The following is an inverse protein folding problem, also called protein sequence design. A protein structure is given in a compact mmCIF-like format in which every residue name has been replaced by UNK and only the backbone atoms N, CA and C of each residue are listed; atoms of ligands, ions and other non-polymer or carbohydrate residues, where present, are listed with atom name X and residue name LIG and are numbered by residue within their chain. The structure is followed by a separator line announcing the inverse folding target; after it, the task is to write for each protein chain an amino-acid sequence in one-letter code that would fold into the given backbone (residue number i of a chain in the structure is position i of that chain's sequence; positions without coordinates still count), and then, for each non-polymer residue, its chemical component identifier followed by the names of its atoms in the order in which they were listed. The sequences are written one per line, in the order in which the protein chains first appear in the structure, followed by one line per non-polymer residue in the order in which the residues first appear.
data_IF_372111487291
#
_entry.id   IF_372111487291
#
_cell.length_a   1.000
_cell.length_b   1.000
_cell.length_c   1.000
_cell.angle_alpha   90.00
_cell.angle_beta   90.00
_cell.angle_gamma   90.00
#
_symmetry.space_group_name_H-M   'P 1'
#
loop_
_entity.id
_entity.type
_entity.pdbx_description
1 polymer ?
#
# COMPACT_ATOMS: atom_id res chain seq x y z
N UNK A 1 40.13 -46.82 43.15
CA UNK A 1 39.43 -46.44 44.41
C UNK A 1 38.32 -45.35 44.47
N UNK A 2 37.12 -45.53 45.44
CA UNK A 2 36.38 -44.17 45.08
C UNK A 2 36.16 -43.53 46.66
N UNK A 3 35.60 -42.71 46.87
CA UNK A 3 35.03 -41.93 47.74
C UNK A 3 34.72 -40.44 47.51
N UNK A 4 33.45 -40.35 47.27
CA UNK A 4 32.00 -40.44 47.65
C UNK A 4 32.12 -39.19 48.68
N UNK A 5 31.40 -37.99 48.69
CA UNK A 5 30.75 -36.96 49.49
C UNK A 5 30.25 -35.81 48.54
N UNK A 6 28.72 -35.91 48.62
CA UNK A 6 27.33 -35.66 49.39
C UNK A 6 26.63 -33.64 49.01
N UNK A 7 26.51 -33.32 49.00
CA UNK A 7 25.78 -31.84 48.88
C UNK A 7 25.26 -31.91 49.98
N UNK A 8 24.53 -30.70 50.43
CA UNK A 8 23.35 -29.75 50.16
C UNK A 8 23.30 -28.34 49.43
N UNK A 9 23.22 -28.02 48.81
CA UNK A 9 21.91 -27.90 48.37
C UNK A 9 21.36 -25.95 48.94
N UNK A 10 21.25 -25.14 47.88
CA UNK A 10 20.48 -23.94 48.39
C UNK A 10 19.57 -23.62 48.17
N UNK A 11 18.68 -24.21 48.54
CA UNK A 11 17.16 -23.45 48.03
C UNK A 11 17.00 -21.91 47.90
N UNK A 12 16.95 -21.29 47.15
CA UNK A 12 16.80 -19.84 46.52
C UNK A 12 14.97 -19.92 47.04
N UNK A 13 14.39 -19.55 47.88
CA UNK A 13 13.42 -19.05 48.28
C UNK A 13 12.39 -18.23 47.07
N UNK A 14 11.73 -18.32 45.74
CA UNK A 14 10.96 -17.48 45.48
C UNK A 14 9.79 -16.86 46.29
N UNK A 15 9.91 -16.38 47.01
CA UNK A 15 8.73 -15.80 48.06
C UNK A 15 8.05 -14.57 47.09
N UNK A 16 6.99 -14.86 46.30
CA UNK A 16 6.13 -13.65 45.35
C UNK A 16 6.10 -12.37 46.48
N UNK A 17 6.27 -11.16 45.64
CA UNK A 17 6.24 -10.35 46.70
C UNK A 17 4.46 -9.64 46.46
N UNK A 18 4.37 -9.31 47.89
CA UNK A 18 2.86 -9.20 48.17
C UNK A 18 2.34 -7.72 48.12
N UNK A 19 2.87 -7.04 47.45
CA UNK A 19 2.75 -5.30 46.94
C UNK A 19 2.76 -5.54 45.34
N UNK A 20 2.79 -6.47 44.77
CA UNK A 20 2.37 -6.37 42.91
C UNK A 20 0.87 -6.25 42.86
N UNK A 21 0.89 -4.62 42.29
CA UNK A 21 -0.12 -4.39 41.86
C UNK A 21 -0.76 -5.84 40.78
N UNK A 22 -2.05 -5.74 40.56
CA UNK A 22 -2.07 -6.40 39.77
C UNK A 22 -2.01 -5.68 38.02
N UNK A 23 -0.94 -6.09 37.47
CA UNK A 23 -1.02 -5.86 36.17
C UNK A 23 -2.13 -5.81 34.99
N UNK A 24 -2.67 -4.96 34.73
CA UNK A 24 -3.75 -4.78 33.83
C UNK A 24 -3.94 -5.84 32.83
N UNK A 25 -4.60 -6.70 32.64
CA UNK A 25 -4.73 -7.96 31.48
C UNK A 25 -4.21 -7.40 30.15
N UNK A 26 -2.68 -7.27 29.78
CA UNK A 26 -2.58 -7.39 28.40
C UNK A 26 -3.89 -8.43 27.76
N UNK A 27 -3.70 -7.81 26.33
CA UNK A 27 -4.78 -8.60 25.19
C UNK A 27 -6.23 -8.41 26.26
N UNK A 28 -6.72 -7.39 25.48
CA UNK A 28 -8.14 -7.25 24.85
C UNK A 28 -7.94 -7.52 23.77
N UNK A 29 -8.46 -9.37 23.83
CA UNK A 29 -9.19 -10.20 22.43
C UNK A 29 -10.27 -9.67 21.60
N UNK A 30 -9.86 -8.96 20.36
CA UNK A 30 -11.25 -8.19 20.02
C UNK A 30 -12.35 -9.16 20.00
N UNK A 31 -13.67 -8.56 20.55
CA UNK A 31 -14.94 -9.24 20.79
C UNK A 31 -15.01 -9.76 19.39
N UNK A 32 -15.65 -10.74 19.30
CA UNK A 32 -15.86 -11.19 17.62
C UNK A 32 -17.37 -10.92 17.57
N UNK A 33 -17.56 -9.62 16.28
CA UNK A 33 -18.62 -9.26 15.95
C UNK A 33 -18.76 -7.69 16.05
N UNK A 34 -18.00 -7.36 17.35
CA UNK A 34 -17.70 -5.66 17.19
C UNK A 34 -17.32 -5.32 16.28
N UNK A 35 -18.24 -3.97 15.74
CA UNK A 35 -17.50 -3.26 14.64
C UNK A 35 -16.62 -2.33 14.97
N UNK A 36 -15.18 -2.56 14.02
CA UNK A 36 -14.34 -1.89 14.64
C UNK A 36 -14.62 -0.51 15.07
N UNK A 37 -13.78 0.38 16.12
CA UNK A 37 -13.85 1.77 16.62
C UNK A 37 -13.50 2.36 15.43
N UNK A 38 -14.37 3.55 14.90
CA UNK A 38 -14.25 4.31 14.09
C UNK A 38 -14.75 6.08 13.95
N UNK A 39 -13.98 6.84 14.26
CA UNK A 39 -14.71 8.28 14.25
C UNK A 39 -13.84 9.30 14.14
N UNK A 40 -14.01 10.19 14.59
CA UNK A 40 -12.92 12.09 14.29
C UNK A 40 -13.05 11.98 15.95
N UNK A 41 -11.38 12.48 16.57
CA UNK A 41 -11.51 13.23 17.74
C UNK A 41 -10.82 14.24 17.74
N UNK A 42 -10.49 14.83 18.48
CA UNK A 42 -9.69 16.34 18.30
C UNK A 42 -8.70 15.88 19.83
N UNK A 43 -7.86 16.78 19.63
CA UNK A 43 -7.03 17.21 20.88
C UNK A 43 -6.07 18.81 20.74
N UNK A 44 -5.78 19.76 21.71
CA UNK A 44 -5.54 21.10 21.87
C UNK A 44 -3.90 20.96 21.60
N UNK A 45 -3.56 21.69 20.46
CA UNK A 45 -2.35 21.75 20.41
C UNK A 45 -1.81 23.02 20.64
N UNK A 46 -0.47 23.39 21.60
CA UNK A 46 -0.14 24.47 21.46
C UNK A 46 1.09 25.13 20.77
N UNK A 47 1.30 26.08 20.25
CA UNK A 47 2.03 26.40 19.23
C UNK A 47 2.65 27.89 20.26
N UNK A 48 3.57 27.95 20.12
CA UNK A 48 4.65 29.52 20.43
C UNK A 48 5.33 30.05 19.32
N UNK A 49 4.29 31.03 19.69
CA UNK A 49 4.85 31.98 18.36
C UNK A 49 6.32 32.96 18.74
N UNK A 50 7.08 32.41 18.43
CA UNK A 50 8.30 33.45 18.29
C UNK A 50 9.37 33.36 19.58
N UNK A 51 10.77 33.42 19.31
CA UNK A 51 11.80 33.53 20.54
C UNK A 51 11.77 34.56 22.04
N UNK A 52 10.16 35.21 22.00
CA UNK A 52 9.95 35.94 22.92
C UNK A 52 8.58 35.94 22.96
N UNK A 53 7.97 35.01 23.64
CA UNK A 53 6.78 34.95 24.53
C UNK A 53 5.55 36.26 24.14
N UNK A 54 5.15 36.10 23.09
CA UNK A 54 3.70 36.65 22.84
C UNK A 54 3.08 35.38 22.33
N UNK A 55 2.01 35.48 23.33
CA UNK A 55 0.86 34.58 23.05
C UNK A 55 1.19 32.92 22.71
N UNK A 56 0.58 32.16 23.92
CA UNK A 56 -0.30 30.95 23.50
C UNK A 56 -1.18 30.75 22.82
N UNK A 57 -0.89 30.49 21.03
CA UNK A 57 -2.34 29.89 20.67
C UNK A 57 -2.12 28.44 20.70
N UNK A 58 -3.56 28.47 21.44
CA UNK A 58 -4.43 26.84 21.53
C UNK A 58 -4.84 26.53 19.94
N UNK A 59 -4.61 25.80 18.86
CA UNK A 59 -5.44 25.05 18.07
C UNK A 59 -5.58 24.35 18.06
N UNK A 60 -7.32 23.76 17.78
CA UNK A 60 -7.88 22.36 17.99
C UNK A 60 -7.63 22.02 16.32
N UNK A 61 -6.93 20.63 16.97
CA UNK A 61 -6.58 19.11 15.74
C UNK A 61 -7.45 18.32 15.54
N UNK A 62 -8.04 17.92 14.40
CA UNK A 62 -8.75 16.81 14.29
C UNK A 62 -8.35 15.97 13.70
N UNK A 63 -8.28 14.45 14.30
CA UNK A 63 -8.06 13.67 13.70
C UNK A 63 -9.15 12.19 13.20
N UNK A 64 -9.18 11.63 12.25
CA UNK A 64 -9.87 10.77 11.86
C UNK A 64 -8.60 9.33 12.79
N UNK A 65 -9.94 8.42 13.41
CA UNK A 65 -9.17 7.18 13.75
C UNK A 65 -9.46 5.89 13.48
N UNK A 66 -8.94 4.83 13.22
CA UNK A 66 -9.66 3.40 12.86
C UNK A 66 -8.65 2.71 13.35
N UNK A 67 -9.72 1.61 14.61
CA UNK A 67 -9.46 0.27 14.87
C UNK A 67 -8.29 -0.77 14.31
N UNK A 68 -7.38 -1.07 14.11
CA UNK A 68 -6.77 -2.02 13.18
C UNK A 68 -7.44 -2.97 13.99
N UNK A 69 -7.08 -4.60 13.37
CA UNK A 69 -7.19 -6.07 13.72
C UNK A 69 -6.87 -6.41 14.97
N UNK A 70 -5.01 -5.95 15.72
CA UNK A 70 -4.41 -6.04 16.72
C UNK A 70 -5.21 -5.09 17.55
N UNK A 71 -5.70 -4.42 17.50
CA UNK A 71 -6.67 -3.41 18.66
C UNK A 71 -5.93 -2.17 18.82
N UNK A 72 -5.17 -1.84 18.04
CA UNK A 72 -4.25 -0.40 17.87
C UNK A 72 -4.90 0.45 16.97
N UNK A 73 -4.85 2.04 17.23
CA UNK A 73 -5.72 3.05 16.47
C UNK A 73 -4.87 3.61 15.64
N UNK A 74 -5.06 3.43 13.99
CA UNK A 74 -4.49 4.33 13.14
C UNK A 74 -4.81 5.63 13.16
N UNK A 75 -3.98 6.70 13.01
CA UNK A 75 -4.52 8.11 12.97
C UNK A 75 -3.94 8.67 11.94
N UNK A 76 -5.00 9.67 11.24
CA UNK A 76 -4.79 11.04 10.51
C UNK A 76 -5.36 12.12 10.70
N UNK A 77 -4.58 13.02 10.32
CA UNK A 77 -4.89 14.54 10.62
C UNK A 77 -6.09 14.39 9.28
N UNK A 78 -6.64 15.50 9.92
CA UNK A 78 -8.20 15.94 9.30
C UNK A 78 -7.46 17.36 8.47
N UNK A 79 -7.72 17.35 7.02
CA UNK A 79 -7.14 18.70 6.35
C UNK A 79 -8.71 19.62 6.57
N UNK A 80 -8.59 20.35 6.35
CA UNK A 80 -9.41 21.55 6.03
C UNK A 80 -10.96 21.00 5.54
N UNK A 81 -11.08 20.42 4.98
CA UNK A 81 -12.41 19.69 3.72
C UNK A 81 -12.48 18.69 4.62
N UNK A 82 -12.09 17.98 6.23
CA UNK A 82 -12.26 16.91 7.11
C UNK A 82 -12.22 15.82 6.04
N UNK A 83 -10.88 15.65 5.18
CA UNK A 83 -10.34 14.29 4.57
C UNK A 83 -9.03 13.81 5.57
N UNK A 84 -9.28 12.51 5.80
CA UNK A 84 -8.18 12.25 6.34
C UNK A 84 -6.96 12.25 5.17
N UNK A 85 -5.95 13.04 5.62
CA UNK A 85 -4.54 13.08 5.07
C UNK A 85 -3.30 12.97 5.62
N UNK A 86 -2.31 12.90 5.14
CA UNK A 86 -0.98 12.80 5.11
C UNK A 86 -0.70 11.36 6.12
N UNK A 87 0.93 11.63 6.90
CA UNK A 87 1.29 9.97 7.56
C UNK A 87 0.01 9.38 8.29
N UNK A 88 -0.02 8.17 8.21
CA UNK A 88 -0.90 7.09 9.01
C UNK A 88 0.20 7.16 10.46
N UNK A 89 -0.45 7.36 11.61
CA UNK A 89 0.36 6.72 12.66
C UNK A 89 -0.59 5.63 13.59
N UNK A 90 0.10 4.77 14.09
CA UNK A 90 -0.05 3.86 14.85
C UNK A 90 -0.11 4.27 16.19
N UNK A 91 -1.13 4.54 17.39
CA UNK A 91 -1.02 4.12 18.83
C UNK A 91 -2.04 3.22 19.32
N UNK A 92 -1.36 3.57 20.48
CA UNK A 92 -2.37 2.27 21.41
C UNK A 92 -3.66 2.94 21.61
N UNK A 93 -5.06 2.31 22.29
CA UNK A 93 -5.99 2.79 21.96
C UNK A 93 -6.09 3.62 23.25
N UNK A 94 -5.94 3.07 24.55
CA UNK A 94 -5.34 3.99 25.96
C UNK A 94 -4.94 5.51 25.10
N UNK A 95 -4.23 5.64 24.73
CA UNK A 95 -3.74 6.76 24.45
C UNK A 95 -4.58 7.57 23.69
N UNK A 96 -5.59 7.13 22.72
CA UNK A 96 -6.28 7.69 22.04
C UNK A 96 -7.56 8.28 22.71
N UNK A 97 -7.68 7.63 23.90
CA UNK A 97 -8.73 7.71 24.79
C UNK A 97 -8.26 8.66 26.00
N UNK A 98 -6.98 8.69 26.22
CA UNK A 98 -6.78 9.73 27.12
C UNK A 98 -6.53 11.22 26.69
N UNK A 99 -6.16 11.12 25.01
CA UNK A 99 -5.24 12.01 25.30
C UNK A 99 -5.85 13.25 23.88
N UNK A 100 -7.25 12.32 23.53
CA UNK A 100 -8.18 13.25 22.39
C UNK A 100 -9.50 12.64 22.58
N UNK A 101 -10.31 13.40 22.54
CA UNK A 101 -12.10 13.90 22.66
C UNK A 101 -13.00 13.49 21.78
N UNK A 102 -13.69 12.26 21.76
CA UNK A 102 -14.71 12.27 20.60
C UNK A 102 -15.44 13.46 20.09
N UNK A 103 -15.55 13.21 18.62
CA UNK A 103 -16.29 14.52 17.48
C UNK A 103 -17.31 13.78 17.28
N UNK A 104 -18.23 13.13 17.47
CA UNK A 104 -19.19 12.12 16.37
C UNK A 104 -19.80 12.89 15.18
N UNK A 105 -20.44 14.28 15.50
CA UNK A 105 -20.99 15.04 15.16
C UNK A 105 -19.95 15.59 13.84
N UNK A 106 -18.85 15.92 14.00
CA UNK A 106 -17.64 15.66 12.69
C UNK A 106 -17.96 14.95 11.83
N UNK A 107 -17.56 13.81 12.66
CA UNK A 107 -17.66 12.15 12.08
C UNK A 107 -18.76 11.70 10.78
N UNK A 108 -19.48 11.96 11.36
CA UNK A 108 -21.25 11.70 10.83
C UNK A 108 -21.56 12.83 9.71
N UNK A 109 -21.11 14.38 10.25
CA UNK A 109 -21.93 15.61 9.60
C UNK A 109 -20.98 15.80 8.49
N UNK A 110 -19.49 15.31 8.42
CA UNK A 110 -18.10 16.36 7.69
C UNK A 110 -17.78 14.86 6.79
N UNK A 111 -17.12 14.55 8.07
CA UNK A 111 -15.86 13.19 7.26
C UNK A 111 -16.72 12.05 6.45
N UNK A 112 -17.82 11.69 6.85
CA UNK A 112 -18.41 10.41 6.43
C UNK A 112 -18.92 11.01 4.86
N UNK A 113 -19.99 12.38 4.64
CA UNK A 113 -20.00 12.61 3.29
C UNK A 113 -19.36 12.90 2.46
N UNK A 114 -17.87 13.75 3.26
CA UNK A 114 -17.14 14.04 1.79
C UNK A 114 -16.06 12.56 1.39
N UNK A 115 -16.04 11.82 2.54
CA UNK A 115 -15.13 10.32 1.90
C UNK A 115 -16.02 9.50 1.13
N UNK A 116 -17.59 9.38 1.34
CA UNK A 116 -18.65 8.81 0.03
C UNK A 116 -18.68 9.38 -0.96
N UNK A 117 -18.66 10.76 -1.20
CA UNK A 117 -18.44 11.38 -1.89
C UNK A 117 -17.30 11.38 -2.90
N UNK A 118 -16.31 11.56 -2.61
CA UNK A 118 -14.62 10.91 -2.82
C UNK A 118 -14.45 9.74 -3.75
N UNK A 119 -15.78 8.82 -3.04
CA UNK A 119 -15.16 7.36 -3.30
C UNK A 119 -16.28 6.96 -4.40
N UNK A 120 -17.73 7.83 -4.96
CA UNK A 120 -18.59 7.96 -5.68
C UNK A 120 -17.65 8.54 -6.93
N UNK A 121 -16.59 9.70 -6.59
CA UNK A 121 -16.21 10.22 -8.23
C UNK A 121 -15.34 9.54 -8.64
N UNK A 122 -14.55 8.73 -7.87
CA UNK A 122 -13.60 8.12 -8.48
C UNK A 122 -14.27 6.63 -9.15
N UNK A 123 -15.64 6.03 -8.39
CA UNK A 123 -16.15 5.32 -9.18
C UNK A 123 -16.54 5.68 -10.35
N UNK A 124 -17.41 6.65 -10.34
CA UNK A 124 -17.85 7.37 -11.70
C UNK A 124 -16.43 7.93 -12.93
N UNK A 125 -15.40 8.51 -11.82
CA UNK A 125 -13.92 8.37 -13.11
C UNK A 125 -13.50 7.37 -13.97
N UNK A 126 -14.03 5.65 -12.71
CA UNK A 126 -13.10 4.62 -13.44
C UNK A 126 -14.00 3.87 -14.36
N UNK A 127 -15.90 4.14 -14.50
CA UNK A 127 -16.55 3.99 -15.51
C UNK A 127 -16.43 5.12 -16.49
N UNK A 128 -15.94 5.90 -16.36
CA UNK A 128 -16.06 6.94 -17.68
C UNK A 128 -14.42 6.47 -18.49
N UNK A 129 -13.51 5.87 -17.84
CA UNK A 129 -12.53 5.25 -18.04
C UNK A 129 -12.89 3.91 -18.79
N UNK A 130 -13.01 2.94 -18.26
CA UNK A 130 -14.20 2.24 -18.77
C UNK A 130 -14.74 2.18 -20.27
N UNK A 131 -15.49 2.89 -20.46
CA UNK A 131 -16.22 3.34 -21.34
C UNK A 131 -15.33 4.43 -22.48
N UNK A 132 -14.21 4.31 -22.46
CA UNK A 132 -13.21 4.91 -23.09
C UNK A 132 -13.53 6.74 -23.40
N UNK A 133 -14.24 7.31 -22.59
CA UNK A 133 -14.79 8.58 -21.84
C UNK A 133 -13.20 9.54 -21.23
N UNK A 134 -12.12 9.34 -21.65
CA UNK A 134 -11.06 9.39 -21.15
C UNK A 134 -10.40 10.69 -20.50
N UNK A 135 -11.16 11.87 -21.28
CA UNK A 135 -11.25 13.29 -20.89
C UNK A 135 -12.21 13.67 -19.71
N UNK A 136 -13.29 12.87 -19.74
CA UNK A 136 -14.51 12.97 -18.03
C UNK A 136 -13.62 12.46 -17.33
N UNK A 137 -13.10 10.86 -17.87
CA UNK A 137 -12.46 10.26 -16.66
C UNK A 137 -11.20 11.11 -16.13
N UNK A 138 -10.10 11.71 -16.73
CA UNK A 138 -9.56 12.65 -15.99
C UNK A 138 -10.02 13.90 -15.48
N UNK A 139 -10.84 14.53 -15.65
CA UNK A 139 -11.95 15.50 -14.71
C UNK A 139 -12.17 15.35 -13.73
N UNK A 140 -12.79 13.78 -13.78
CA UNK A 140 -13.21 13.64 -12.44
C UNK A 140 -12.28 13.02 -11.71
N UNK A 141 -11.03 12.45 -12.06
CA UNK A 141 -9.86 12.02 -11.11
C UNK A 141 -9.73 13.47 -10.72
N UNK A 142 -9.31 14.68 -11.61
CA UNK A 142 -8.71 15.52 -11.49
C UNK A 142 -9.61 16.20 -10.28
N UNK A 143 -11.04 16.05 -10.18
CA UNK A 143 -12.03 16.72 -9.25
C UNK A 143 -11.30 16.09 -7.51
N UNK A 144 -11.11 14.52 -7.61
CA UNK A 144 -10.38 14.12 -6.45
C UNK A 144 -9.33 14.21 -5.69
N UNK A 145 -8.93 14.57 -6.69
CA UNK A 145 -6.72 14.77 -6.47
C UNK A 145 -7.03 16.48 -6.05
N UNK A 146 -7.95 17.58 -6.18
CA UNK A 146 -7.69 18.35 -5.51
C UNK A 146 -8.56 18.65 -4.40
N UNK A 147 -9.21 17.80 -3.96
CA UNK A 147 -9.45 17.42 -2.47
C UNK A 147 -8.86 16.51 -1.87
N UNK A 148 -8.19 15.72 -1.70
CA UNK A 148 -7.12 14.89 -1.68
C UNK A 148 -6.11 14.13 -2.55
N UNK A 149 -4.92 14.98 -2.53
CA UNK A 149 -3.93 15.22 -3.18
C UNK A 149 -2.94 13.72 -3.27
N UNK A 150 -3.10 13.26 -2.53
CA UNK A 150 -1.62 11.99 -1.93
C UNK A 150 -3.40 11.11 -2.58
N UNK A 151 -4.21 10.92 -2.59
CA UNK A 151 -5.47 9.67 -2.92
C UNK A 151 -4.69 8.87 -4.00
N UNK A 152 -4.58 7.90 -3.42
CA UNK A 152 -4.25 6.54 -4.52
C UNK A 152 -4.35 5.97 -5.41
N UNK A 153 -5.94 6.25 -5.61
CA UNK A 153 -6.69 5.17 -6.22
C UNK A 153 -6.56 6.31 -7.49
N UNK A 154 -6.81 7.69 -7.47
CA UNK A 154 -7.50 8.53 -8.08
C UNK A 154 -6.00 8.77 -8.74
N UNK A 155 -5.35 8.53 -8.16
CA UNK A 155 -3.48 9.07 -8.97
C UNK A 155 -3.83 7.59 -9.85
N UNK A 156 -3.65 6.52 -9.31
CA UNK A 156 -4.03 5.50 -10.51
C UNK A 156 -4.30 5.60 -11.95
N UNK A 157 -5.62 6.17 -11.38
CA UNK A 157 -7.30 6.24 -12.23
C UNK A 157 -6.60 7.48 -13.53
N UNK A 158 -5.91 8.26 -13.15
CA UNK A 158 -5.27 9.24 -13.71
C UNK A 158 -4.32 8.91 -14.59
N UNK A 159 -3.39 7.89 -14.21
CA UNK A 159 -2.09 7.86 -14.45
C UNK A 159 -2.69 6.70 -16.07
N UNK A 160 -3.63 6.04 -15.84
CA UNK A 160 -4.15 5.03 -16.23
C UNK A 160 -4.77 5.45 -17.84
N UNK A 161 -5.48 6.51 -17.15
CA UNK A 161 -5.92 7.73 -18.38
C UNK A 161 -4.85 8.12 -19.70
N UNK A 162 -3.60 8.95 -18.37
CA UNK A 162 -2.88 8.96 -19.45
C UNK A 162 -2.43 8.02 -20.49
N UNK A 163 -1.84 6.89 -20.14
CA UNK A 163 -1.41 5.96 -20.70
C UNK A 163 -2.41 5.01 -21.37
N UNK A 164 -3.81 5.61 -21.74
CA UNK A 164 -4.69 4.91 -22.36
C UNK A 164 -4.83 5.72 -24.05
N UNK A 165 -4.10 7.33 -23.31
CA UNK A 165 -4.50 8.37 -24.35
C UNK A 165 -3.02 7.99 -25.34
N UNK A 166 -1.86 7.18 -24.62
CA UNK A 166 -0.58 7.50 -25.33
C UNK A 166 0.11 8.88 -25.00
N UNK A 167 -0.80 9.32 -23.93
CA UNK A 167 0.74 10.59 -23.37
C UNK A 167 1.64 10.23 -22.45
N UNK A 168 2.57 9.91 -22.62
CA UNK A 168 3.61 9.41 -21.84
C UNK A 168 4.09 10.72 -21.20
N UNK A 169 4.28 11.82 -21.18
CA UNK A 169 4.82 13.12 -20.56
C UNK A 169 3.85 13.20 -19.32
N UNK A 170 2.87 13.17 -19.55
CA UNK A 170 1.74 13.21 -18.34
C UNK A 170 1.89 12.25 -17.19
N UNK A 171 1.89 10.61 -17.98
CA UNK A 171 1.29 9.42 -17.77
C UNK A 171 3.55 9.33 -16.66
N UNK A 172 4.24 10.08 -16.99
CA UNK A 172 5.31 9.98 -16.37
C UNK A 172 5.41 11.15 -15.14
N UNK A 173 5.08 12.27 -15.07
CA UNK A 173 4.64 12.93 -14.05
C UNK A 173 3.60 12.68 -12.81
N UNK A 174 2.79 11.63 -13.59
CA UNK A 174 1.52 10.88 -12.87
C UNK A 174 2.56 9.56 -12.11
N UNK A 175 3.20 9.02 -12.50
CA UNK A 175 4.53 7.90 -12.26
C UNK A 175 4.91 8.24 -11.07
N UNK A 176 5.71 9.45 -11.33
CA UNK A 176 6.71 10.26 -10.44
C UNK A 176 6.33 10.68 -8.90
N UNK A 177 4.73 11.33 -8.71
CA UNK A 177 3.90 11.28 -7.67
C UNK A 177 3.92 9.95 -7.37
N UNK A 178 3.38 9.47 -8.06
CA UNK A 178 2.97 7.54 -7.47
C UNK A 178 4.12 6.93 -6.78
N UNK A 179 5.60 7.25 -6.86
CA UNK A 179 6.37 6.88 -6.43
C UNK A 179 6.72 7.27 -4.94
N UNK A 180 6.43 8.56 -4.83
CA UNK A 180 6.52 9.22 -3.33
C UNK A 180 5.48 8.89 -2.43
N UNK A 181 4.29 8.52 -2.87
CA UNK A 181 3.27 7.98 -1.93
C UNK A 181 3.34 6.60 -1.16
N UNK A 182 3.88 6.66 0.08
CA UNK A 182 4.38 5.49 0.41
C UNK A 182 3.01 4.41 0.61
N UNK A 183 1.81 4.89 0.80
CA UNK A 183 0.31 4.24 0.91
C UNK A 183 0.03 3.83 -0.61
N UNK A 184 0.62 4.36 -1.88
CA UNK A 184 0.81 3.46 -2.64
C UNK A 184 1.37 1.82 -3.09
N UNK A 185 1.94 1.61 -2.03
CA UNK A 185 2.89 0.79 -1.48
C UNK A 185 2.41 -0.37 -0.75
N UNK A 186 1.27 -0.75 -0.64
CA UNK A 186 0.15 -1.79 0.20
C UNK A 186 -0.05 -3.07 -0.11
N UNK A 187 -0.34 -4.06 0.51
CA UNK A 187 -0.77 -5.32 -0.11
C UNK A 187 -1.99 -4.46 -0.70
N UNK A 188 -2.99 -3.69 0.06
CA UNK A 188 -4.02 -3.60 -0.44
C UNK A 188 -4.20 -3.26 -1.86
N UNK A 189 -3.44 -2.11 -2.66
CA UNK A 189 -3.44 -2.02 -3.55
C UNK A 189 -2.46 -2.49 -4.79
N UNK A 190 -1.90 -3.88 -4.37
CA UNK A 190 -1.07 -4.79 -4.88
C UNK A 190 -1.88 -5.12 -6.53
N UNK A 191 -3.04 -4.78 -6.80
CA UNK A 191 -3.68 -5.40 -7.61
C UNK A 191 -3.59 -4.28 -9.06
N UNK A 192 -3.23 -2.93 -8.65
CA UNK A 192 -2.93 -1.48 -9.32
C UNK A 192 -1.59 -1.55 -9.70
N UNK A 193 -0.55 -2.71 -9.43
CA UNK A 193 0.53 -2.64 -9.99
C UNK A 193 0.85 -3.28 -11.47
N UNK A 194 -0.03 -4.79 -10.99
CA UNK A 194 0.03 -5.01 -12.37
C UNK A 194 -0.69 -4.54 -14.44
N UNK A 195 -1.57 -3.77 -14.06
CA UNK A 195 -2.14 -3.29 -15.05
C UNK A 195 -0.86 -2.00 -15.07
N UNK A 196 -1.03 -1.48 -14.24
CA UNK A 196 -0.33 0.59 -14.41
C UNK A 196 1.35 -0.01 -15.19
N UNK A 197 2.04 -1.38 -14.71
CA UNK A 197 3.62 -1.74 -15.29
C UNK A 197 3.18 -2.00 -16.22
N UNK A 198 2.23 -2.92 -16.92
CA UNK A 198 1.93 -3.31 -18.20
C UNK A 198 1.39 -2.27 -19.15
N UNK A 199 0.99 -1.49 -18.78
CA UNK A 199 0.16 -0.48 -19.77
C UNK A 199 1.53 0.50 -20.18
N UNK A 200 2.67 0.45 -18.89
CA UNK A 200 3.83 1.42 -19.00
C UNK A 200 4.71 1.11 -20.08
N UNK A 201 4.91 -0.78 -20.03
CA UNK A 201 5.65 -1.10 -20.61
C UNK A 201 5.12 -1.42 -21.88
N UNK A 202 4.28 -1.65 -22.42
CA UNK A 202 2.99 -1.30 -23.70
C UNK A 202 3.39 -0.27 -24.39
N UNK A 203 3.28 0.78 -23.91
CA UNK A 203 3.85 2.46 -24.04
C UNK A 203 4.81 2.38 -24.42
N UNK A 204 6.42 1.39 -24.24
CA UNK A 204 7.63 1.83 -24.41
C UNK A 204 8.53 2.44 -22.84
N UNK A 205 7.90 2.90 -22.04
CA UNK A 205 7.85 3.22 -20.74
C UNK A 205 9.06 2.40 -19.91
N UNK A 206 10.06 1.74 -20.62
CA UNK A 206 10.56 0.34 -19.67
C UNK A 206 11.43 0.64 -18.68
N UNK A 207 11.89 2.18 -18.38
CA UNK A 207 12.84 2.51 -17.17
C UNK A 207 11.80 2.30 -16.27
N UNK A 208 10.98 3.26 -16.30
CA UNK A 208 9.75 3.47 -15.49
C UNK A 208 8.65 2.67 -14.77
N UNK A 209 8.36 1.50 -16.13
CA UNK A 209 8.22 -0.17 -15.09
C UNK A 209 8.77 -0.92 -14.70
N UNK A 210 10.14 -0.90 -14.96
CA UNK A 210 11.01 -1.18 -14.54
C UNK A 210 11.10 -1.10 -12.65
N UNK A 211 11.35 0.58 -12.41
CA UNK A 211 11.04 0.97 -11.38
C UNK A 211 10.12 0.87 -10.49
N UNK A 212 8.83 0.43 -11.12
CA UNK A 212 7.75 0.31 -10.16
C UNK A 212 7.44 -1.23 -10.24
N UNK A 213 8.04 -1.99 -11.43
CA UNK A 213 8.17 -3.50 -10.38
C UNK A 213 8.86 -4.01 -9.52
N UNK A 214 10.24 -2.96 -9.43
CA UNK A 214 11.32 -3.07 -8.51
C UNK A 214 10.74 -2.61 -6.83
N UNK A 215 9.54 -1.73 -6.97
CA UNK A 215 9.08 -1.34 -5.62
C UNK A 215 8.14 -2.46 -5.25
N UNK A 216 7.05 -2.63 -6.35
CA UNK A 216 6.25 -3.74 -6.01
C UNK A 216 6.84 -4.91 -5.35
N UNK A 217 8.10 -5.77 -5.89
CA UNK A 217 8.52 -6.80 -5.26
C UNK A 217 9.12 -6.90 -4.32
N UNK A 218 9.50 -5.38 -3.87
CA UNK A 218 9.94 -5.40 -2.30
C UNK A 218 9.03 -5.50 -1.61
N UNK A 219 7.41 -5.48 -2.07
CA UNK A 219 6.24 -5.84 -1.00
C UNK A 219 6.02 -7.63 -1.05
N UNK A 220 6.06 -8.17 -2.27
CA UNK A 220 5.32 -9.63 -2.82
C UNK A 220 6.80 -9.56 -3.50
N UNK A 221 8.06 -10.79 -2.74
CA UNK A 221 9.06 -11.21 -3.05
C UNK A 221 8.29 -12.70 -4.21
N UNK A 222 7.47 -13.26 -3.76
CA UNK A 222 7.11 -14.56 -4.05
C UNK A 222 6.04 -14.73 -5.35
N UNK A 223 6.25 -13.54 -6.16
CA UNK A 223 5.08 -13.43 -7.28
C UNK A 223 5.75 -13.73 -8.57
N UNK A 224 5.61 -15.34 -8.78
CA UNK A 224 6.37 -15.49 -10.67
C UNK A 224 5.97 -14.63 -11.42
N UNK A 225 4.13 -13.76 -11.10
CA UNK A 225 3.90 -13.33 -12.79
C UNK A 225 4.58 -11.78 -12.55
N UNK A 226 4.84 -11.16 -11.32
CA UNK A 226 5.60 -10.04 -11.23
C UNK A 226 7.48 -10.01 -12.10
N UNK A 227 7.84 -11.32 -11.35
CA UNK A 227 8.81 -11.64 -12.38
C UNK A 227 8.88 -11.67 -13.57
N UNK A 228 7.64 -12.85 -14.33
CA UNK A 228 7.70 -12.50 -15.89
C UNK A 228 7.51 -11.16 -16.19
N UNK A 229 6.53 -10.31 -15.76
CA UNK A 229 6.11 -8.90 -16.40
C UNK A 229 7.47 -8.16 -16.45
N UNK A 230 8.21 -8.40 -15.64
CA UNK A 230 9.82 -7.63 -15.21
C UNK A 230 10.34 -8.19 -15.92
N UNK A 231 10.46 -9.56 -16.81
CA UNK A 231 11.30 -10.42 -17.96
C UNK A 231 11.29 -9.77 -19.32
N UNK A 232 10.41 -9.55 -19.18
CA UNK A 232 8.88 -9.00 -20.67
C UNK A 232 9.30 -7.48 -20.52
N UNK A 233 9.47 -7.00 -19.58
CA UNK A 233 9.83 -5.08 -19.96
C UNK A 233 11.24 -5.53 -20.40
N UNK A 234 12.26 -6.08 -19.57
CA UNK A 234 13.38 -6.31 -19.66
C UNK A 234 13.80 -6.94 -21.81
N UNK A 235 12.81 -7.78 -21.99
CA UNK A 235 13.04 -8.31 -23.39
C UNK A 235 12.85 -7.06 -24.24
N UNK A 236 11.68 -6.37 -24.06
CA UNK A 236 11.48 -5.50 -24.81
C UNK A 236 12.12 -4.31 -25.14
N UNK A 237 12.94 -3.82 -24.12
CA UNK A 237 14.00 -2.89 -23.67
C UNK A 237 15.51 -3.60 -24.61
N UNK A 238 15.48 -4.72 -25.17
CA UNK A 238 16.66 -5.41 -25.46
C UNK A 238 17.85 -5.92 -24.51
N UNK A 239 17.62 -6.27 -23.42
CA UNK A 239 17.98 -6.61 -22.48
C UNK A 239 18.01 -8.38 -22.32
N UNK A 240 18.50 -9.01 -22.90
CA UNK A 240 18.34 -10.43 -23.12
C UNK A 240 18.45 -11.59 -21.66
N UNK A 241 19.64 -10.96 -21.23
CA UNK A 241 20.02 -11.53 -19.94
C UNK A 241 19.73 -11.43 -18.92
N UNK A 242 19.39 -10.35 -18.67
CA UNK A 242 18.56 -9.49 -17.51
C UNK A 242 16.89 -10.61 -17.65
N UNK A 243 16.63 -10.49 -18.31
CA UNK A 243 15.37 -11.26 -18.75
C UNK A 243 15.44 -12.85 -18.34
N UNK A 244 16.45 -13.19 -19.03
CA UNK A 244 16.40 -14.80 -18.67
C UNK A 244 16.49 -14.80 -17.18
N UNK A 245 17.51 -14.13 -17.09
CA UNK A 245 17.49 -13.84 -14.95
C UNK A 245 16.28 -13.97 -14.34
N UNK A 246 15.42 -13.49 -14.43
CA UNK A 246 14.42 -12.97 -14.63
C UNK A 246 13.11 -14.03 -14.49
N UNK A 247 13.08 -14.84 -15.51
CA UNK A 247 12.48 -15.98 -15.85
C UNK A 247 12.70 -17.16 -15.04
N UNK A 248 14.53 -17.75 -14.74
CA UNK A 248 14.97 -18.37 -14.20
C UNK A 248 14.59 -18.11 -12.99
N UNK A 249 14.00 -16.67 -12.18
CA UNK A 249 13.74 -16.96 -10.79
C UNK A 249 12.38 -17.01 -10.85
N UNK A 250 11.24 -16.58 -11.95
CA UNK A 250 9.87 -16.59 -11.88
C UNK A 250 9.71 -18.44 -11.97
N UNK A 251 10.84 -19.18 -12.72
CA UNK A 251 10.38 -20.74 -12.72
C UNK A 251 10.90 -21.34 -11.72
N UNK A 252 12.32 -20.49 -10.67
CA UNK A 252 12.29 -21.58 -9.23
C UNK A 252 11.21 -21.48 -8.54
N UNK A 253 10.50 -19.81 -8.52
CA UNK A 253 9.41 -20.06 -7.04
C UNK A 253 8.20 -20.99 -8.12
N UNK A 254 7.82 -21.33 -9.24
CA UNK A 254 6.78 -21.89 -9.83
C UNK A 254 7.70 -22.59 -11.03
N UNK A 255 7.64 -23.99 -11.13
CA UNK A 255 8.15 -25.05 -11.72
C UNK A 255 7.48 -25.34 -13.07
N UNK A 256 5.99 -25.09 -12.43
CA UNK A 256 4.88 -25.21 -13.47
C UNK A 256 4.48 -24.00 -14.21
N UNK A 257 5.21 -23.09 -14.15
CA UNK A 257 4.45 -21.62 -14.47
C UNK A 257 4.53 -22.09 -16.01
N UNK A 258 3.29 -21.84 -16.76
CA UNK A 258 3.69 -22.50 -18.02
C UNK A 258 3.99 -20.96 -18.69
N UNK A 259 3.31 -19.60 -18.60
CA UNK A 259 4.18 -18.52 -19.40
C UNK A 259 5.28 -18.16 -19.11
N UNK A 260 5.75 -18.84 -17.94
CA UNK A 260 7.27 -18.35 -17.69
C UNK A 260 8.15 -19.67 -18.52
N UNK A 261 7.76 -20.54 -18.60
CA UNK A 261 7.71 -21.98 -19.50
C UNK A 261 8.79 -21.60 -21.23
N UNK A 262 7.21 -20.89 -21.62
CA UNK A 262 6.81 -20.97 -22.97
C UNK A 262 7.72 -19.95 -23.24
N UNK A 263 8.25 -18.97 -22.77
CA UNK A 263 8.85 -18.07 -22.66
C UNK A 263 10.66 -18.04 -22.52
N UNK A 264 10.81 -18.85 -21.76
CA UNK A 264 12.23 -18.83 -21.58
C UNK A 264 12.52 -20.19 -22.65
N UNK A 265 12.03 -21.04 -23.25
CA UNK A 265 12.02 -21.99 -24.46
C UNK A 265 12.13 -21.09 -25.64
N UNK A 266 11.28 -19.41 -26.18
CA UNK A 266 11.56 -18.91 -27.14
C UNK A 266 12.75 -18.11 -27.05
N UNK A 267 13.30 -17.76 -25.53
CA UNK A 267 14.93 -16.97 -25.41
C UNK A 267 16.14 -17.88 -26.10
N UNK A 268 15.39 -19.57 -26.05
CA UNK A 268 16.38 -20.32 -26.12
C UNK A 268 16.42 -20.65 -27.64
N UNK A 269 15.63 -20.78 -28.30
CA UNK A 269 15.43 -21.35 -29.61
C UNK A 269 16.02 -20.05 -30.66
N UNK A 270 15.68 -18.98 -29.99
CA UNK A 270 15.97 -17.29 -30.78
C UNK A 270 17.76 -17.34 -30.33
N UNK A 271 18.20 -17.84 -29.57
CA UNK A 271 19.82 -18.02 -28.76
C UNK A 271 20.02 -19.38 -30.24
N UNK A 272 19.39 -19.85 -30.31
CA UNK A 272 19.59 -21.11 -31.81
C UNK A 272 19.76 -20.68 -32.95
N UNK A 273 19.41 -19.46 -33.10
CA UNK A 273 18.90 -19.07 -34.96
C UNK A 273 17.60 -19.53 -35.14
N UNK A 274 16.65 -19.96 -34.25
CA UNK A 274 15.50 -20.46 -35.07
C UNK A 274 14.31 -19.44 -34.55
N UNK A 275 13.25 -19.80 -35.92
CA UNK A 275 12.45 -19.00 -36.28
C UNK A 275 11.61 -19.20 -35.13
N UNK A 276 11.36 -19.32 -34.21
CA UNK A 276 9.98 -19.95 -33.19
C UNK A 276 8.79 -18.66 -33.06
N UNK A 277 7.56 -18.34 -33.28
CA UNK A 277 6.62 -16.88 -32.89
C UNK A 277 7.02 -17.09 -31.38
N UNK A 278 6.69 -15.90 -31.17
CA UNK A 278 7.01 -15.18 -29.83
C UNK A 278 5.55 -15.71 -29.19
N UNK A 279 5.60 -15.87 -27.57
CA UNK A 279 4.83 -16.94 -27.22
C UNK A 279 3.57 -15.59 -26.68
N UNK A 280 2.41 -15.80 -27.21
CA UNK A 280 1.12 -14.81 -26.75
C UNK A 280 1.38 -13.95 -26.02
N UNK A 281 0.94 -12.96 -26.13
CA UNK A 281 0.53 -11.93 -24.61
C UNK A 281 -0.63 -12.48 -23.75
N UNK A 282 -0.32 -13.39 -23.43
CA UNK A 282 -1.59 -13.66 -22.71
C UNK A 282 -0.93 -13.10 -21.14
N UNK A 283 -1.60 -12.01 -20.80
CA UNK A 283 -1.27 -11.50 -19.48
C UNK A 283 -1.47 -12.64 -18.17
N UNK A 284 -0.48 -12.71 -17.60
CA UNK A 284 -0.51 -13.12 -16.28
C UNK A 284 -1.46 -11.55 -15.49
N UNK A 285 -2.65 -12.07 -15.47
CA UNK A 285 -3.74 -11.80 -14.67
C UNK A 285 -3.36 -12.73 -13.12
N UNK A 286 -2.42 -12.18 -12.35
CA UNK A 286 -2.88 -12.65 -11.24
C UNK A 286 -3.61 -12.03 -10.19
N UNK A 287 -5.23 -12.61 -10.62
CA UNK A 287 -6.16 -12.23 -10.39
C UNK A 287 -7.21 -13.57 -10.34
N UNK A 288 -6.46 -14.66 -10.48
CA UNK A 288 -7.33 -15.79 -9.99
C UNK A 288 -6.23 -16.38 -9.32
N UNK A 289 -6.80 -16.71 -7.76
CA UNK A 289 -6.72 -17.77 -6.80
C UNK A 289 -7.54 -16.78 -5.61
N UNK A 290 -8.90 -17.36 -5.89
CA UNK A 290 -9.65 -17.39 -5.29
C UNK A 290 -9.13 -18.24 -4.29
N UNK A 291 -9.58 -17.54 -2.18
CA UNK A 291 -10.43 -17.90 -1.13
C UNK A 291 -10.36 -16.89 -0.32
#
# INVERSE_FOLDING_TARGET
MACRNLLPGSIREDTPNPFAMPQPPNHTTPVPGAKPVKGVFSTDAQQFLGQRSLGRITQRLFVYAEEQEDGRMAIWRLSRNFIPTGTRRIIPKERLLAEYLPEPSIYINKVVPVMRRLEDAVETADRHRQRQELFSAEFEYQNVLRLDADHVKATFGLGLTYLERQEKQNADIVFQKIMRIEAAFTVEHKHLFNDFGIKMRKLGMYDEAMQYYSRAYRLCRTDEHLLYNMARTLYEKGRLASSRMMLTHALRLNPAFPQGKAFMAYLESRQRGESVPEPPLEEASGADDGI
#
